data_IF_309376322800
#
_entry.id   IF_309376322800
#
_cell.length_a   1.000
_cell.length_b   1.000
_cell.length_c   1.000
_cell.angle_alpha   90.00
_cell.angle_beta   90.00
_cell.angle_gamma   90.00
#
_symmetry.space_group_name_H-M   'P 1'
#
loop_
_entity.id
_entity.type
_entity.pdbx_description
1 polymer ?
#
# COMPACT_ATOMS: atom_id res chain seq x y z
N UNK A 1 -0.70 -6.22 13.48
CA UNK A 1 -1.02 -7.86 14.05
C UNK A 1 -1.64 -8.02 15.40
N UNK A 2 -2.65 -8.98 15.70
CA UNK A 2 -3.55 -9.12 16.71
C UNK A 2 -2.58 -10.54 17.51
N UNK A 3 -2.26 -9.94 18.76
CA UNK A 3 -1.23 -11.18 19.36
C UNK A 3 -2.40 -11.46 20.60
N UNK A 4 -3.52 -10.48 21.08
CA UNK A 4 -4.87 -11.30 21.84
C UNK A 4 -5.13 -12.19 21.02
N UNK A 5 -5.58 -12.31 19.54
CA UNK A 5 -6.35 -13.54 19.62
C UNK A 5 -5.10 -14.59 19.52
N UNK A 6 -3.74 -14.95 19.09
CA UNK A 6 -2.51 -15.90 19.71
C UNK A 6 -2.89 -16.36 20.72
N UNK A 7 -2.50 -15.52 21.56
CA UNK A 7 -3.03 -16.07 23.17
C UNK A 7 -4.45 -17.07 23.36
N UNK A 8 -5.54 -16.99 23.05
CA UNK A 8 -6.62 -17.66 22.75
C UNK A 8 -7.00 -18.77 21.86
N UNK A 9 -5.83 -19.08 20.86
CA UNK A 9 -6.37 -19.84 19.94
C UNK A 9 -4.98 -21.47 20.13
N UNK A 10 -4.27 -21.11 20.82
CA UNK A 10 -3.19 -21.75 21.53
C UNK A 10 -2.39 -22.64 20.53
N UNK A 11 -1.88 -23.69 20.40
CA UNK A 11 -0.49 -24.20 19.58
C UNK A 11 -0.98 -24.36 17.88
N UNK A 12 -2.14 -24.30 17.53
CA UNK A 12 -2.43 -24.44 16.54
C UNK A 12 -2.67 -22.90 16.21
N UNK A 13 -3.00 -22.06 17.33
CA UNK A 13 -3.34 -20.30 16.98
C UNK A 13 -2.78 -19.60 15.61
N UNK A 14 -1.49 -19.73 15.41
CA UNK A 14 -0.75 -18.79 15.11
C UNK A 14 -0.83 -18.72 13.88
N UNK A 15 -2.23 -18.70 13.16
CA UNK A 15 -2.75 -17.94 11.74
C UNK A 15 -3.24 -17.30 12.05
N UNK A 16 -4.27 -17.42 13.62
CA UNK A 16 -5.37 -16.35 14.04
C UNK A 16 -4.38 -14.71 14.29
N UNK A 17 -3.32 -14.71 14.35
CA UNK A 17 -2.72 -13.52 14.48
C UNK A 17 -2.96 -12.00 13.41
N UNK A 18 -3.25 -13.01 11.88
CA UNK A 18 -3.52 -12.39 10.73
C UNK A 18 -5.08 -12.74 9.98
N UNK A 19 -5.90 -12.90 11.10
CA UNK A 19 -7.83 -13.34 10.34
C UNK A 19 -8.29 -12.55 11.65
N UNK A 20 -7.77 -11.76 11.97
CA UNK A 20 -8.59 -10.98 13.22
C UNK A 20 -10.15 -10.23 11.88
N UNK A 21 -11.25 -10.88 13.07
CA UNK A 21 -12.84 -10.44 12.40
C UNK A 21 -12.77 -8.78 13.04
N UNK A 22 -13.16 -8.02 12.04
CA UNK A 22 -13.39 -6.82 12.41
C UNK A 22 -14.94 -6.05 12.70
N UNK A 23 -15.33 -5.65 13.40
CA UNK A 23 -16.82 -4.95 13.87
C UNK A 23 -17.40 -3.70 12.38
N UNK A 24 -18.21 -3.55 12.78
CA UNK A 24 -18.42 -2.05 11.62
C UNK A 24 -17.90 -0.91 12.76
N UNK A 25 -18.01 -1.33 13.78
CA UNK A 25 -17.21 0.09 14.43
C UNK A 25 -15.78 0.39 14.59
N UNK A 26 -15.31 -1.04 14.53
CA UNK A 26 -13.78 -0.90 14.40
C UNK A 26 -13.26 -0.51 12.80
N UNK A 27 -13.97 -1.33 12.04
CA UNK A 27 -13.79 -0.52 10.54
C UNK A 27 -14.14 1.05 10.38
N UNK A 28 -14.91 1.91 11.14
CA UNK A 28 -15.65 3.30 11.16
C UNK A 28 -14.66 4.03 11.91
N UNK A 29 -13.37 3.28 13.14
CA UNK A 29 -12.30 3.99 13.64
C UNK A 29 -11.13 3.46 12.86
N UNK A 30 -10.73 2.35 12.08
CA UNK A 30 -9.78 2.30 11.41
C UNK A 30 -9.95 2.98 10.21
N UNK A 31 -11.29 3.43 9.50
CA UNK A 31 -11.21 4.32 8.64
C UNK A 31 -10.40 5.98 9.18
N UNK A 32 -10.68 5.89 10.45
CA UNK A 32 -10.26 8.03 10.36
C UNK A 32 -8.61 7.71 10.32
N UNK A 33 -7.83 6.31 10.55
CA UNK A 33 -6.75 6.38 10.41
C UNK A 33 -5.70 6.71 9.35
N UNK A 34 -4.89 7.73 9.73
CA UNK A 34 -4.02 8.34 8.41
C UNK A 34 -3.51 7.05 7.55
N UNK A 35 -2.71 6.14 8.13
CA UNK A 35 -2.54 5.32 7.61
C UNK A 35 -3.43 4.42 6.50
N UNK A 36 -4.34 4.16 6.71
CA UNK A 36 -6.03 3.32 6.19
C UNK A 36 -6.31 4.71 5.14
N UNK A 37 -6.51 5.51 5.37
CA UNK A 37 -7.07 6.97 4.60
C UNK A 37 -5.95 7.00 3.57
N UNK A 38 -4.06 6.97 3.48
CA UNK A 38 -3.47 7.26 2.42
C UNK A 38 -2.98 5.85 1.49
N UNK A 39 -3.58 4.33 2.31
CA UNK A 39 -3.60 3.43 1.67
C UNK A 39 -4.76 3.56 0.60
N UNK A 40 -6.05 3.92 1.20
CA UNK A 40 -7.32 4.35 0.06
C UNK A 40 -6.74 5.18 -0.90
N UNK A 41 -6.46 6.69 -0.45
CA UNK A 41 -5.57 7.11 -1.97
C UNK A 41 -4.91 6.64 -2.85
N UNK A 42 -4.23 5.75 -2.77
CA UNK A 42 -3.34 4.93 -3.13
C UNK A 42 -4.14 4.28 -4.55
N UNK A 43 -5.15 3.45 -3.27
CA UNK A 43 -5.62 2.58 -4.01
C UNK A 43 -6.85 3.00 -5.20
N UNK A 44 -7.29 4.24 -5.03
CA UNK A 44 -8.03 4.88 -5.50
C UNK A 44 -6.93 5.90 -6.79
N UNK A 45 -6.37 6.27 -6.87
CA UNK A 45 -5.21 6.48 -7.72
C UNK A 45 -4.91 5.76 -8.71
N UNK A 46 -4.01 4.06 -8.15
CA UNK A 46 -4.02 2.95 -9.08
C UNK A 46 -4.80 2.51 -9.62
N UNK A 47 -6.77 2.38 -9.14
CA UNK A 47 -7.41 1.92 -10.43
C UNK A 47 -8.21 3.21 -11.55
N UNK A 48 -8.15 4.47 -11.37
CA UNK A 48 -8.29 5.37 -12.47
C UNK A 48 -7.53 6.20 -13.01
N UNK A 49 -5.94 6.30 -12.56
CA UNK A 49 -4.61 6.67 -13.35
C UNK A 49 -4.67 5.66 -14.45
N UNK A 50 -4.33 6.58 -15.46
CA UNK A 50 -4.12 6.13 -17.09
C UNK A 50 -2.78 5.15 -17.06
N UNK A 51 -1.97 5.76 -16.39
CA UNK A 51 -0.23 5.24 -16.15
C UNK A 51 -0.19 3.58 -15.65
N UNK A 52 -1.75 3.53 -15.24
CA UNK A 52 -1.88 2.18 -14.87
C UNK A 52 -2.85 1.22 -15.73
N UNK A 53 -2.54 1.59 -17.10
CA UNK A 53 -3.72 0.73 -17.62
C UNK A 53 -2.97 -0.65 -18.50
N UNK A 54 -3.49 -1.28 -19.28
CA UNK A 54 -2.83 -2.32 -19.76
C UNK A 54 -2.36 -2.11 -20.69
N UNK A 55 -1.03 -2.56 -20.49
CA UNK A 55 0.11 -2.59 -21.56
C UNK A 55 0.88 -1.27 -21.09
N UNK A 56 0.74 -0.78 -19.90
CA UNK A 56 1.89 -0.08 -19.91
C UNK A 56 3.32 -0.61 -19.36
N UNK A 57 3.99 0.32 -19.62
CA UNK A 57 5.80 0.30 -19.76
C UNK A 57 5.77 0.55 -17.98
N UNK A 58 7.00 -0.53 -17.65
CA UNK A 58 7.15 -0.49 -16.10
C UNK A 58 8.49 -0.19 -16.68
N UNK A 59 9.03 0.70 -15.71
CA UNK A 59 10.68 0.87 -15.47
C UNK A 59 10.97 0.80 -13.98
N UNK A 60 11.85 0.16 -13.62
CA UNK A 60 12.48 -0.06 -12.13
C UNK A 60 13.84 0.25 -12.31
N UNK A 61 13.90 1.28 -10.66
CA UNK A 61 15.22 2.08 -10.64
C UNK A 61 15.39 1.94 -9.23
N UNK A 62 16.75 2.29 -8.90
CA UNK A 62 17.18 2.46 -7.34
C UNK A 62 18.39 1.47 -7.00
N UNK A 63 19.02 1.71 -5.98
CA UNK A 63 19.94 1.15 -5.36
C UNK A 63 19.96 0.72 -3.38
N UNK A 64 20.95 0.35 -3.13
CA UNK A 64 20.91 -0.26 -1.60
C UNK A 64 19.37 0.46 -0.72
N UNK A 65 19.31 1.63 -0.41
CA UNK A 65 18.57 2.46 -0.17
C UNK A 65 17.66 2.72 -0.69
N UNK A 66 17.01 3.14 -1.70
CA UNK A 66 15.89 3.68 -2.52
C UNK A 66 15.54 2.65 -3.53
N UNK A 67 14.33 2.89 -3.88
CA UNK A 67 13.56 2.51 -4.80
C UNK A 67 12.74 3.57 -6.03
N UNK A 68 13.02 3.02 -7.16
CA UNK A 68 11.67 4.11 -8.32
C UNK A 68 11.53 3.27 -8.94
N UNK A 69 10.07 3.27 -8.79
CA UNK A 69 9.30 2.36 -10.12
C UNK A 69 8.68 3.64 -10.98
N UNK A 70 8.74 3.38 -11.95
CA UNK A 70 7.35 4.21 -12.98
C UNK A 70 6.55 3.30 -13.85
N UNK A 71 5.77 3.74 -13.58
CA UNK A 71 4.51 3.42 -15.03
C UNK A 71 4.32 4.44 -15.89
N UNK A 72 4.46 4.07 -17.17
CA UNK A 72 4.29 4.88 -18.60
C UNK A 72 2.87 4.25 -19.21
N UNK A 73 2.40 5.03 -19.94
CA UNK A 73 0.64 4.80 -20.99
C UNK A 73 0.75 5.96 -21.49
N UNK A 74 0.41 6.05 -22.83
CA UNK A 74 0.17 6.76 -24.02
C UNK A 74 0.52 8.14 -23.05
N UNK A 75 1.38 8.70 -22.90
CA UNK A 75 1.70 10.35 -22.24
C UNK A 75 1.62 10.40 -20.67
N UNK A 76 0.73 9.28 -20.17
CA UNK A 76 0.67 9.21 -18.82
C UNK A 76 1.63 8.86 -18.01
N UNK A 77 1.93 9.11 -16.82
CA UNK A 77 2.81 8.79 -16.58
C UNK A 77 2.54 8.62 -15.05
N UNK A 78 3.20 8.04 -13.56
CA UNK A 78 3.26 7.69 -12.19
C UNK A 78 4.43 7.82 -11.71
N UNK A 79 5.22 8.11 -11.10
CA UNK A 79 6.83 7.76 -10.47
C UNK A 79 6.51 7.38 -9.36
N UNK A 80 6.67 6.19 -8.87
CA UNK A 80 7.11 5.94 -7.10
C UNK A 80 8.67 6.27 -6.50
N UNK A 81 8.60 6.91 -5.97
CA UNK A 81 10.42 7.27 -4.76
C UNK A 81 10.37 6.72 -3.55
N UNK A 82 10.95 5.85 -3.11
CA UNK A 82 11.29 5.04 -1.59
C UNK A 82 12.41 5.21 -1.20
N UNK A 83 12.61 5.95 -0.23
CA UNK A 83 13.89 5.92 0.61
C UNK A 83 13.66 4.97 1.76
N UNK A 84 14.54 3.91 2.03
CA UNK A 84 14.26 2.84 2.90
C UNK A 84 14.77 3.50 4.48
N UNK A 85 15.74 4.21 4.32
CA UNK A 85 16.79 4.93 5.92
C UNK A 85 15.57 5.52 6.54
N UNK A 86 14.83 6.78 5.80
CA UNK A 86 13.66 7.52 6.25
C UNK A 86 12.25 6.95 6.42
N UNK A 87 12.00 5.56 5.93
CA UNK A 87 10.85 5.13 5.29
C UNK A 87 10.19 5.87 5.09
N UNK A 88 10.35 7.00 4.37
CA UNK A 88 9.31 7.78 3.25
C UNK A 88 9.14 7.40 1.78
N UNK A 89 8.34 8.16 1.22
CA UNK A 89 8.42 8.02 -0.13
C UNK A 89 7.77 8.95 -1.14
N UNK A 90 7.58 9.94 -2.24
CA UNK A 90 6.74 10.50 -3.01
C UNK A 90 6.41 10.13 -4.44
N UNK A 91 5.11 10.32 -4.57
CA UNK A 91 4.81 10.19 -6.00
C UNK A 91 4.27 11.52 -6.66
N UNK A 92 5.24 11.60 -7.87
CA UNK A 92 4.89 12.11 -8.97
C UNK A 92 4.14 11.46 -10.37
N UNK A 93 2.73 12.47 -10.77
CA UNK A 93 2.21 11.59 -11.99
C UNK A 93 1.65 12.48 -12.82
N UNK A 94 1.52 12.40 -13.93
CA UNK A 94 0.64 13.61 -15.01
C UNK A 94 -0.60 13.76 -14.61
N UNK A 95 -0.84 14.91 -14.96
CA UNK A 95 -2.38 15.01 -14.37
C UNK A 95 -3.01 14.29 -15.53
#
# INVERSE_FOLDING_TARGET
NDHEAVQRAGESGHKEINRTNLSTDQITEGLKKDVVQKQLALIRMRNTHKAFSEGAEVAISGGERSLEIRWEYNSAFATLYVNFESGTYTIVESR
#
